data_IF_369487953599
#
_entry.id   IF_369487953599
#
_cell.length_a   1.000
_cell.length_b   1.000
_cell.length_c   1.000
_cell.angle_alpha   90.00
_cell.angle_beta   90.00
_cell.angle_gamma   90.00
#
_symmetry.space_group_name_H-M   'P 1'
#
loop_
_entity.id
_entity.type
_entity.pdbx_description
1 polymer ?
#
# COMPACT_ATOMS: atom_id res chain seq x y z
N UNK A 1 -20.78 -27.83 22.06
CA UNK A 1 -21.21 -27.20 21.31
C UNK A 1 -20.42 -27.18 19.97
N UNK A 2 -20.11 -27.40 19.22
CA UNK A 2 -18.64 -26.92 18.69
C UNK A 2 -19.08 -25.79 17.20
N UNK A 3 -18.59 -24.73 17.39
CA UNK A 3 -19.37 -23.80 15.83
C UNK A 3 -18.18 -24.61 14.78
N UNK A 4 -18.54 -25.18 14.05
CA UNK A 4 -18.24 -25.39 12.80
C UNK A 4 -17.21 -23.92 12.55
N UNK A 5 -15.91 -23.87 12.13
CA UNK A 5 -15.00 -23.26 11.34
C UNK A 5 -15.57 -22.89 9.32
N UNK A 6 -17.15 -22.84 9.40
CA UNK A 6 -17.66 -22.40 7.99
C UNK A 6 -16.68 -21.96 7.39
N UNK A 7 -16.71 -22.02 5.90
CA UNK A 7 -15.78 -20.77 4.68
C UNK A 7 -16.50 -19.49 4.75
N UNK A 8 -16.06 -18.57 5.94
CA UNK A 8 -16.39 -17.04 5.47
C UNK A 8 -15.45 -16.71 4.62
N UNK A 9 -15.56 -16.11 3.71
CA UNK A 9 -14.34 -14.92 3.27
C UNK A 9 -13.82 -13.98 4.37
N UNK A 10 -12.46 -13.78 3.58
CA UNK A 10 -12.03 -12.30 4.23
C UNK A 10 -13.21 -12.24 4.94
N UNK A 11 -12.70 -10.75 6.51
CA UNK A 11 -13.90 -10.25 6.89
C UNK A 11 -13.46 -8.66 6.59
N UNK A 12 -12.18 -8.80 5.85
CA UNK A 12 -11.94 -7.44 5.22
C UNK A 12 -11.14 -7.31 3.97
N UNK A 13 -11.29 -6.45 3.42
CA UNK A 13 -10.64 -6.21 1.94
C UNK A 13 -9.56 -4.85 2.27
N UNK A 14 -8.60 -5.04 1.26
CA UNK A 14 -7.61 -3.74 1.45
C UNK A 14 -8.19 -2.74 0.22
N UNK A 15 -8.27 -1.58 0.62
CA UNK A 15 -9.15 -0.47 0.38
C UNK A 15 -8.53 0.54 -0.07
N UNK A 16 -7.76 1.03 0.73
CA UNK A 16 -6.82 2.71 0.23
C UNK A 16 -5.17 1.97 0.84
N UNK A 17 -4.45 2.98 -0.06
CA UNK A 17 -3.10 3.32 0.24
C UNK A 17 -2.82 4.72 0.40
N UNK A 18 -2.73 4.80 1.87
CA UNK A 18 -2.59 6.54 2.26
C UNK A 18 -1.13 7.08 1.96
N UNK A 19 -1.12 7.92 1.56
CA UNK A 19 0.10 9.18 1.61
C UNK A 19 0.36 10.43 2.60
N UNK A 20 1.18 10.47 3.37
CA UNK A 20 1.08 11.96 3.73
C UNK A 20 1.67 12.65 3.29
N UNK A 21 0.72 14.00 2.95
CA UNK A 21 1.25 14.99 1.90
C UNK A 21 1.46 16.30 2.65
N UNK A 22 2.76 17.20 2.57
CA UNK A 22 2.49 18.76 2.50
C UNK A 22 1.18 19.27 1.87
N UNK A 23 1.37 19.24 0.51
CA UNK A 23 0.75 19.80 -0.36
C UNK A 23 -0.71 18.45 -1.05
N UNK A 24 -1.24 17.44 -0.03
CA UNK A 24 -1.82 17.17 -0.60
C UNK A 24 -2.75 16.84 -2.07
N UNK A 25 -3.28 18.31 -2.24
CA UNK A 25 -3.46 18.32 -3.86
C UNK A 25 -2.57 18.51 -5.38
N UNK A 26 -1.50 19.23 -4.83
CA UNK A 26 -0.35 19.12 -5.71
C UNK A 26 0.38 17.69 -5.85
N UNK A 27 0.28 16.82 -4.88
CA UNK A 27 1.14 15.19 -4.63
C UNK A 27 0.05 14.18 -5.30
N UNK A 28 -1.25 14.62 -4.92
CA UNK A 28 -2.58 13.64 -6.01
C UNK A 28 -2.80 14.01 -7.21
N UNK A 29 -2.89 15.21 -7.58
CA UNK A 29 -3.08 15.46 -9.03
C UNK A 29 -1.58 14.81 -9.65
N UNK A 30 -0.58 14.87 -9.51
CA UNK A 30 0.73 14.22 -10.08
C UNK A 30 0.61 12.80 -9.92
N UNK A 31 -0.17 11.80 -8.69
CA UNK A 31 -0.44 10.54 -9.06
C UNK A 31 -1.66 10.35 -9.63
N UNK A 32 -2.31 11.24 -9.64
CA UNK A 32 -3.79 10.76 -10.62
C UNK A 32 -3.16 10.60 -12.66
N UNK A 33 -2.35 11.72 -12.55
CA UNK A 33 -1.89 11.61 -13.79
C UNK A 33 -1.13 10.70 -14.18
N UNK A 34 -0.45 10.27 -13.56
CA UNK A 34 0.74 9.22 -13.54
C UNK A 34 -0.10 7.74 -13.51
N UNK A 35 -1.11 7.22 -12.66
CA UNK A 35 -2.12 5.92 -12.67
C UNK A 35 -3.18 6.59 -13.71
N UNK A 36 -3.48 7.28 -13.99
CA UNK A 36 -4.54 7.29 -15.12
C UNK A 36 -6.40 7.41 -13.94
N UNK A 37 -6.24 7.49 -13.45
CA UNK A 37 -7.07 7.25 -11.70
C UNK A 37 -8.41 8.11 -11.43
N UNK A 38 -8.78 7.95 -11.48
CA UNK A 38 -10.24 8.44 -11.02
C UNK A 38 -10.47 9.63 -10.04
N UNK A 39 -10.46 11.09 -9.93
CA UNK A 39 -10.53 11.59 -8.99
C UNK A 39 -11.89 11.49 -8.25
N UNK A 40 -11.73 11.56 -6.77
CA UNK A 40 -12.81 11.17 -5.57
C UNK A 40 -12.68 12.59 -4.93
N UNK A 41 -11.91 13.09 -4.67
CA UNK A 41 -11.76 14.26 -3.88
C UNK A 41 -10.45 15.31 -3.78
N UNK A 42 -10.99 16.52 -4.02
CA UNK A 42 -10.18 17.58 -4.41
C UNK A 42 -9.78 18.49 -3.61
N UNK A 43 -9.39 18.62 -2.57
CA UNK A 43 -9.40 19.58 -1.03
C UNK A 43 -8.22 20.01 -0.63
N UNK A 44 -7.69 21.34 0.05
CA UNK A 44 -6.67 21.72 0.75
C UNK A 44 -6.16 20.57 1.80
N UNK A 45 -6.71 19.67 2.39
CA UNK A 45 -6.22 19.24 3.00
C UNK A 45 -6.22 17.78 3.00
N UNK A 46 -6.83 16.73 1.94
CA UNK A 46 -7.00 15.97 1.59
C UNK A 46 -7.51 15.78 0.01
N UNK A 47 -6.90 15.29 -1.02
CA UNK A 47 -7.02 14.55 -2.29
C UNK A 47 -7.24 13.01 -2.16
N UNK A 48 -7.98 12.77 -2.72
CA UNK A 48 -8.52 11.51 -3.17
C UNK A 48 -8.71 10.74 -4.31
N UNK A 49 -7.74 9.58 -5.06
CA UNK A 49 -7.94 9.18 -6.30
C UNK A 49 -8.76 7.44 -6.49
N UNK A 50 -9.03 7.26 -7.13
CA UNK A 50 -9.53 5.47 -7.30
C UNK A 50 -8.77 5.32 -8.64
N UNK A 51 -7.84 4.15 -8.25
CA UNK A 51 -7.74 3.07 -9.33
C UNK A 51 -8.60 1.81 -9.14
N UNK A 52 -8.48 1.37 -10.46
CA UNK A 52 -9.83 0.48 -11.22
C UNK A 52 -8.76 -0.60 -11.88
N UNK A 53 -9.09 -2.00 -10.82
CA UNK A 53 -8.17 -2.61 -12.13
C UNK A 53 -9.67 -3.71 -12.59
N UNK A 54 -9.75 -3.55 -13.77
CA UNK A 54 -11.39 -3.93 -14.34
C UNK A 54 -11.38 -5.96 -14.40
N UNK A 55 -12.17 -6.27 -13.50
CA UNK A 55 -12.31 -7.80 -12.73
C UNK A 55 -11.16 -7.49 -11.59
N UNK A 56 -10.51 -6.81 -11.33
CA UNK A 56 -9.23 -6.78 -9.94
C UNK A 56 -10.12 -6.35 -8.93
N UNK A 57 -8.81 -5.79 -8.17
CA UNK A 57 -8.97 -4.99 -6.84
C UNK A 57 -9.36 -3.43 -7.51
N UNK A 58 -10.00 -2.37 -6.46
CA UNK A 58 -10.16 -0.91 -6.22
C UNK A 58 -9.16 -0.77 -5.51
N UNK A 59 -8.52 -0.10 -5.61
CA UNK A 59 -7.34 1.03 -4.87
C UNK A 59 -7.69 2.31 -4.80
N UNK A 60 -7.70 2.54 -3.32
CA UNK A 60 -7.89 4.47 -3.65
C UNK A 60 -6.51 4.70 -3.14
N UNK A 61 -6.20 5.74 -3.51
CA UNK A 61 -4.87 6.50 -3.17
C UNK A 61 -5.25 7.77 -2.64
N UNK A 62 -5.04 7.95 -1.25
CA UNK A 62 -5.16 9.03 -0.17
C UNK A 62 -4.44 10.27 0.08
N UNK A 63 -3.98 11.29 0.15
CA UNK A 63 -3.31 12.00 0.08
C UNK A 63 -3.82 12.47 1.45
N UNK A 64 -3.07 12.69 2.80
CA UNK A 64 -3.26 13.35 3.89
C UNK A 64 -2.26 14.25 3.94
N UNK A 65 -3.20 15.70 4.59
CA UNK A 65 -2.28 16.39 5.04
C UNK A 65 -1.60 16.67 6.33
N UNK A 66 -0.13 16.61 6.11
CA UNK A 66 0.92 16.34 7.34
C UNK A 66 1.61 17.70 7.74
N UNK A 67 1.99 18.43 8.54
CA UNK A 67 2.54 19.96 8.45
C UNK A 67 4.41 19.46 8.19
N UNK A 68 4.70 18.43 8.53
CA UNK A 68 5.82 18.22 7.60
C UNK A 68 6.28 16.40 7.32
N UNK A 69 7.05 16.26 6.21
CA UNK A 69 6.83 14.88 5.91
C UNK A 69 7.62 13.91 7.28
N UNK A 70 7.53 12.55 7.39
CA UNK A 70 8.81 11.76 8.02
C UNK A 70 9.56 12.04 7.87
N UNK A 71 10.95 11.99 8.16
CA UNK A 71 12.41 12.26 7.81
C UNK A 71 12.83 10.65 7.83
N UNK A 72 12.19 9.87 7.42
CA UNK A 72 12.94 8.30 7.21
C UNK A 72 12.62 7.70 6.10
N UNK A 73 13.87 7.11 5.55
CA UNK A 73 12.89 6.02 4.08
C UNK A 73 12.16 5.78 4.48
N UNK A 74 11.22 5.70 2.90
CA UNK A 74 9.54 5.30 3.58
C UNK A 74 10.06 3.22 3.62
N UNK A 75 8.90 2.84 4.20
CA UNK A 75 9.08 1.16 4.51
C UNK A 75 7.62 0.69 3.49
N UNK A 76 7.45 1.45 2.86
CA UNK A 76 6.22 1.00 1.78
C UNK A 76 6.44 2.47 0.60
N UNK A 77 6.80 1.28 -0.57
CA UNK A 77 7.11 2.16 -1.62
C UNK A 77 5.56 2.07 -3.02
N UNK A 78 5.71 2.78 -4.42
CA UNK A 78 5.28 1.68 -5.30
C UNK A 78 6.40 1.58 -6.43
N UNK A 79 5.93 0.12 -6.97
CA UNK A 79 6.52 0.01 -8.02
C UNK A 79 6.09 0.07 -9.43
N UNK A 80 6.03 0.79 -10.18
CA UNK A 80 5.25 1.07 -11.49
C UNK A 80 5.51 -0.15 -12.81
N UNK A 81 4.49 -0.20 -13.22
CA UNK A 81 4.56 -0.94 -14.28
C UNK A 81 5.27 0.00 -15.80
N UNK A 82 6.76 -0.65 -15.94
CA UNK A 82 7.07 0.24 -16.78
C UNK A 82 7.11 -0.54 -18.26
N UNK A 83 7.43 -2.44 -17.89
CA UNK A 83 7.52 -3.03 -18.83
C UNK A 83 8.77 -3.07 -19.79
N UNK A 84 7.89 -3.58 -21.23
CA UNK A 84 8.87 -3.37 -22.12
C UNK A 84 9.00 -2.04 -22.57
N UNK A 85 8.05 -1.08 -22.30
CA UNK A 85 8.59 0.32 -22.53
C UNK A 85 9.29 1.54 -21.30
N UNK A 86 10.01 0.67 -20.65
CA UNK A 86 10.40 1.24 -19.47
C UNK A 86 10.84 2.69 -19.86
N UNK A 87 11.50 3.11 -20.71
CA UNK A 87 12.27 4.01 -20.70
C UNK A 87 11.14 5.35 -21.18
N UNK A 88 10.40 4.96 -22.29
CA UNK A 88 9.05 6.22 -22.43
C UNK A 88 8.32 6.23 -20.87
N UNK A 89 8.31 5.25 -20.12
CA UNK A 89 7.21 5.72 -19.12
C UNK A 89 7.81 6.60 -18.00
N UNK A 90 9.17 6.08 -18.11
CA UNK A 90 10.74 6.83 -17.42
C UNK A 90 10.18 8.82 -18.18
N UNK A 91 10.19 8.45 -19.34
CA UNK A 91 9.99 9.84 -19.86
C UNK A 91 9.02 10.75 -19.42
N UNK A 92 7.60 10.15 -19.50
CA UNK A 92 6.48 10.62 -19.39
C UNK A 92 6.41 11.25 -17.69
N UNK A 93 6.87 10.01 -16.60
CA UNK A 93 7.05 10.57 -15.48
C UNK A 93 7.62 12.01 -15.33
N UNK A 94 8.97 12.32 -15.89
CA UNK A 94 9.66 13.39 -15.94
C UNK A 94 8.49 14.29 -16.25
N UNK A 95 8.17 13.85 -17.61
CA UNK A 95 7.51 15.62 -17.93
C UNK A 95 6.33 15.75 -16.96
N UNK A 96 5.79 14.75 -16.56
CA UNK A 96 4.84 14.99 -14.95
C UNK A 96 5.25 15.87 -13.94
N UNK A 97 6.54 15.68 -13.85
CA UNK A 97 7.09 16.34 -12.92
C UNK A 97 7.82 15.36 -11.71
N UNK A 98 8.27 14.41 -12.07
CA UNK A 98 9.18 12.94 -11.41
C UNK A 98 10.73 13.84 -11.16
N UNK A 99 11.62 12.92 -10.69
CA UNK A 99 12.92 13.52 -10.81
C UNK A 99 13.42 12.07 -10.61
N UNK A 100 15.08 11.97 -11.43
CA UNK A 100 15.64 10.98 -10.85
C UNK A 100 15.93 11.12 -9.35
N UNK A 101 16.27 9.99 -8.66
CA UNK A 101 16.60 9.69 -7.46
C UNK A 101 17.47 8.64 -6.92
N UNK A 102 19.10 8.39 -6.75
CA UNK A 102 19.80 7.77 -6.16
C UNK A 102 19.47 7.81 -4.58
N UNK A 103 19.01 6.15 -4.16
CA UNK A 103 19.02 5.74 -2.70
C UNK A 103 20.17 4.83 -2.75
N UNK A 104 21.31 5.27 -3.53
CA UNK A 104 22.05 3.62 -3.30
C UNK A 104 21.87 2.07 -4.14
N UNK A 105 20.77 2.13 -4.91
CA UNK A 105 20.70 1.16 -5.63
C UNK A 105 21.59 0.22 -6.58
N UNK A 106 22.46 1.08 -6.91
CA UNK A 106 23.86 0.72 -7.72
C UNK A 106 22.96 0.61 -8.85
N UNK A 107 24.08 -0.77 -10.05
CA UNK A 107 23.04 -1.32 -10.85
C UNK A 107 22.03 -2.31 -11.01
N UNK A 108 20.85 -1.68 -11.13
CA UNK A 108 19.80 -2.55 -10.96
C UNK A 108 18.85 -2.24 -12.23
N UNK A 109 17.96 -2.85 -12.81
CA UNK A 109 17.46 -3.07 -14.34
C UNK A 109 15.93 -2.46 -14.28
N UNK A 110 15.37 -1.91 -12.97
CA UNK A 110 14.50 -0.73 -12.56
C UNK A 110 15.18 0.44 -12.45
N UNK A 111 14.38 1.45 -12.63
CA UNK A 111 14.63 3.00 -12.54
C UNK A 111 14.36 3.92 -11.10
N UNK A 112 14.41 4.31 -10.43
CA UNK A 112 14.39 4.92 -9.29
C UNK A 112 14.22 6.38 -9.44
N UNK A 113 12.63 6.71 -9.04
CA UNK A 113 11.92 8.09 -9.29
C UNK A 113 11.71 8.68 -7.94
N UNK A 114 11.92 9.94 -7.57
CA UNK A 114 11.29 10.82 -6.70
C UNK A 114 9.94 11.62 -7.38
N UNK A 115 8.67 11.66 -6.19
CA UNK A 115 7.52 12.48 -6.67
C UNK A 115 7.62 13.82 -6.85
N UNK A 116 6.79 14.67 -6.45
CA UNK A 116 7.14 15.97 -6.32
C UNK A 116 7.10 16.54 -5.10
N UNK A 117 6.70 15.46 -3.94
CA UNK A 117 7.60 15.37 -2.52
C UNK A 117 8.88 14.84 -1.82
N UNK A 118 9.63 13.96 -3.17
CA UNK A 118 10.78 13.26 -2.52
C UNK A 118 10.39 11.97 -2.27
N UNK A 119 9.09 11.51 -2.12
CA UNK A 119 8.77 10.14 -2.40
C UNK A 119 9.71 9.22 -2.94
N UNK A 120 10.35 8.30 -2.49
CA UNK A 120 11.04 7.29 -3.89
C UNK A 120 10.14 6.42 -4.68
N UNK A 121 9.77 6.07 -5.61
CA UNK A 121 9.23 5.12 -5.89
C UNK A 121 9.88 4.73 -7.71
N UNK A 122 9.68 3.24 -8.21
CA UNK A 122 10.61 2.54 -9.29
C UNK A 122 9.20 2.50 -10.14
N UNK A 123 10.13 2.89 -11.54
CA UNK A 123 9.47 1.83 -12.67
C UNK A 123 10.10 0.57 -13.09
N UNK A 124 9.38 -0.49 -13.53
CA UNK A 124 9.89 -1.62 -13.18
C UNK A 124 10.27 -1.90 -14.75
N UNK A 125 10.83 -3.13 -15.48
CA UNK A 125 11.57 -3.77 -16.13
C UNK A 125 10.23 -4.39 -16.65
N UNK A 126 10.55 -5.15 -17.87
CA UNK A 126 9.58 -6.25 -18.16
C UNK A 126 9.79 -7.66 -17.48
N UNK A 127 9.02 -7.83 -16.39
CA UNK A 127 8.77 -9.10 -15.77
C UNK A 127 7.36 -10.24 -15.85
N UNK A 128 7.73 -11.41 -16.09
CA UNK A 128 6.13 -11.96 -16.24
C UNK A 128 5.59 -11.75 -15.02
N UNK A 129 6.24 -12.22 -13.46
CA UNK A 129 5.66 -12.06 -12.78
C UNK A 129 4.20 -11.00 -12.35
N UNK A 130 4.98 -9.56 -13.07
CA UNK A 130 3.98 -8.09 -12.92
C UNK A 130 2.88 -8.41 -14.10
N UNK A 131 2.62 -9.63 -15.10
CA UNK A 131 1.38 -9.80 -15.65
C UNK A 131 0.50 -9.44 -15.61
N UNK A 132 -1.10 -8.64 -16.08
CA UNK A 132 -1.68 -7.60 -15.82
C UNK A 132 -2.12 -7.67 -14.13
N UNK A 133 -0.76 -6.61 -14.09
CA UNK A 133 -0.60 -5.97 -12.46
C UNK A 133 -1.47 -4.11 -12.92
N UNK A 134 -1.61 -3.75 -14.11
CA UNK A 134 -2.01 -2.37 -13.76
C UNK A 134 -1.01 -1.58 -14.05
N UNK A 135 -1.10 -0.16 -13.35
CA UNK A 135 0.14 0.57 -13.91
C UNK A 135 0.73 0.46 -12.54
N UNK A 136 0.50 0.15 -10.99
CA UNK A 136 0.82 -0.19 -10.17
C UNK A 136 1.52 -1.95 -10.51
N UNK A 137 2.55 -2.34 -10.48
CA UNK A 137 3.45 -3.49 -10.82
C UNK A 137 3.35 -4.13 -9.16
N UNK A 138 3.82 -3.62 -8.04
CA UNK A 138 3.90 -4.01 -6.93
C UNK A 138 3.66 -3.09 -5.93
N UNK A 139 3.33 -3.00 -4.73
CA UNK A 139 3.61 -2.36 -3.23
C UNK A 139 4.36 -3.26 -2.73
N UNK A 140 6.09 -3.26 -2.65
CA UNK A 140 7.06 -3.37 -1.61
C UNK A 140 7.01 -2.86 -0.53
N UNK A 141 6.49 -3.93 0.47
CA UNK A 141 6.41 -3.70 2.20
C UNK A 141 7.66 -4.08 2.92
N UNK A 142 8.21 -3.55 3.30
CA UNK A 142 9.53 -3.95 4.59
C UNK A 142 8.64 -4.74 5.51
N UNK A 143 9.48 -6.15 5.70
CA UNK A 143 9.35 -6.62 6.77
C UNK A 143 10.10 -7.55 7.79
N UNK A 144 10.08 -7.42 8.85
CA UNK A 144 11.22 -8.55 9.52
C UNK A 144 10.96 -9.57 9.73
N UNK A 145 9.63 -10.11 9.56
CA UNK A 145 9.34 -11.81 9.01
C UNK A 145 8.45 -11.99 7.78
N UNK A 146 8.99 -11.70 7.02
CA UNK A 146 8.10 -11.74 5.49
C UNK A 146 7.19 -13.23 5.75
N UNK A 147 7.58 -13.93 6.27
CA UNK A 147 6.49 -15.41 6.17
C UNK A 147 5.06 -15.36 7.28
N UNK A 148 5.83 -15.04 8.14
CA UNK A 148 4.55 -13.96 9.18
C UNK A 148 4.10 -13.32 8.61
N UNK A 149 4.21 -12.01 8.25
CA UNK A 149 4.12 -10.53 7.61
C UNK A 149 2.92 -11.37 6.63
N UNK A 150 3.33 -11.79 5.70
CA UNK A 150 2.74 -12.70 4.53
C UNK A 150 1.12 -13.68 4.98
N UNK A 151 1.48 -14.59 6.02
CA UNK A 151 -0.05 -14.79 6.60
C UNK A 151 -1.03 -13.82 7.51
N UNK A 152 -0.42 -13.33 7.79
CA UNK A 152 -0.89 -11.64 8.42
C UNK A 152 -1.86 -10.76 7.36
N UNK A 153 -0.92 -10.50 6.38
CA UNK A 153 -1.44 -9.85 5.39
C UNK A 153 -2.76 -10.45 4.51
N UNK A 154 -2.21 -11.90 4.68
CA UNK A 154 -2.95 -12.56 3.53
C UNK A 154 -4.55 -12.74 4.39
N UNK A 155 -4.55 -13.16 6.05
CA UNK A 155 -5.63 -13.30 6.39
C UNK A 155 -6.34 -11.74 6.47
N UNK A 156 -5.37 -10.55 7.05
CA UNK A 156 -6.52 -9.62 7.42
C UNK A 156 -7.12 -8.67 5.39
N UNK A 157 -6.59 -9.29 4.10
CA UNK A 157 -7.32 -8.79 3.06
C UNK A 157 -7.74 -9.66 2.25
N UNK A 158 -7.55 -10.50 2.13
CA UNK A 158 -8.06 -12.20 1.93
C UNK A 158 -7.13 -12.75 0.51
N UNK A 159 -6.28 -11.98 0.16
CA UNK A 159 -5.34 -11.81 -1.00
C UNK A 159 -4.24 -13.41 -0.59
N UNK A 160 -4.05 -13.94 -1.82
CA UNK A 160 -2.74 -15.05 -1.75
C UNK A 160 -2.00 -15.04 -1.94
N UNK A 161 -1.24 -15.47 -1.52
CA UNK A 161 0.68 -16.43 -1.69
C UNK A 161 0.44 -16.40 -3.81
N UNK A 162 1.58 -15.75 -4.14
CA UNK A 162 1.96 -15.67 -5.75
C UNK A 162 3.21 -15.55 -5.85
N UNK A 163 4.07 -15.88 -7.20
CA UNK A 163 5.02 -15.58 -7.23
C UNK A 163 5.06 -14.16 -7.47
N UNK A 164 6.13 -13.31 -6.89
CA UNK A 164 6.68 -12.16 -6.94
C UNK A 164 8.79 -11.88 -7.23
N UNK A 165 8.82 -10.95 -6.92
CA UNK A 165 10.20 -10.60 -6.68
C UNK A 165 11.08 -11.27 -5.56
N UNK A 166 10.15 -10.82 -4.27
CA UNK A 166 10.60 -11.13 -3.06
C UNK A 166 10.26 -13.03 -2.42
N UNK A 167 10.61 -13.14 -1.72
CA UNK A 167 10.33 -14.53 -0.95
C UNK A 167 8.83 -14.76 -0.87
N UNK A 168 8.04 -13.70 -0.43
CA UNK A 168 6.49 -14.12 0.21
C UNK A 168 5.84 -12.57 -0.81
N UNK A 169 5.07 -12.79 -1.87
CA UNK A 169 4.66 -11.85 -2.06
C UNK A 169 2.55 -12.71 -2.13
N UNK A 170 1.84 -11.29 -2.36
CA UNK A 170 0.43 -11.55 -2.31
C UNK A 170 -0.40 -10.74 -3.06
N UNK A 171 -1.13 -11.45 -3.49
CA UNK A 171 -2.47 -11.05 -4.94
C UNK A 171 -3.91 -11.26 -4.37
N UNK A 172 -4.76 -10.43 -5.47
CA UNK A 172 -5.88 -10.37 -5.29
C UNK A 172 -6.44 -11.70 -5.70
N UNK A 173 -7.55 -12.28 -4.95
CA UNK A 173 -8.03 -13.64 -5.86
C UNK A 173 -8.04 -13.96 -7.18
N UNK A 174 -8.54 -12.78 -8.00
CA UNK A 174 -8.97 -12.51 -9.28
C UNK A 174 -7.28 -13.18 -10.00
N UNK A 175 -6.47 -12.78 -9.44
CA UNK A 175 -4.83 -12.83 -10.13
C UNK A 175 -4.49 -11.37 -10.88
N UNK A 176 -5.37 -10.37 -10.68
CA UNK A 176 -5.21 -9.26 -11.39
C UNK A 176 -4.87 -8.09 -10.11
N UNK A 177 -4.44 -6.95 -11.02
CA UNK A 177 -3.80 -5.67 -9.94
C UNK A 177 -2.77 -6.21 -9.12
N UNK A 178 -2.32 -5.06 -8.43
CA UNK A 178 -0.80 -5.08 -7.91
C UNK A 178 -0.65 -6.50 -6.97
N UNK A 179 0.33 -6.70 -6.80
CA UNK A 179 1.31 -7.32 -5.82
C UNK A 179 1.21 -6.78 -4.56
N UNK A 180 1.46 -7.31 -3.38
CA UNK A 180 2.34 -6.72 -1.79
C UNK A 180 3.52 -8.05 -1.83
N UNK A 181 4.32 -6.90 -2.22
CA UNK A 181 5.47 -7.63 -1.91
C UNK A 181 6.13 -7.80 -0.04
N UNK A 182 6.38 -8.43 0.54
CA UNK A 182 6.66 -8.53 1.73
C UNK A 182 8.39 -8.49 1.60
N UNK A 183 9.20 -7.47 1.71
CA UNK A 183 10.52 -7.35 1.37
C UNK A 183 10.98 -7.59 2.74
N UNK A 184 12.28 -8.56 2.62
CA UNK A 184 13.08 -8.42 4.40
C UNK A 184 13.80 -6.88 4.74
N UNK A 185 13.33 -6.48 5.87
CA UNK A 185 13.46 -5.17 6.08
C UNK A 185 15.03 -4.81 6.21
N UNK A 186 15.58 -3.55 6.02
CA UNK A 186 17.00 -3.06 5.72
C UNK A 186 17.65 -2.41 7.13
N UNK A 187 16.13 -2.17 7.73
CA UNK A 187 16.99 -1.81 9.20
C UNK A 187 15.48 -1.69 9.89
N UNK A 188 15.56 -2.27 11.04
CA UNK A 188 14.52 -2.43 12.00
C UNK A 188 13.45 -1.31 12.18
N UNK A 189 12.13 -1.54 12.02
CA UNK A 189 11.33 -0.46 12.35
C UNK A 189 11.61 0.54 13.87
N UNK A 190 11.36 1.69 13.67
CA UNK A 190 11.88 2.65 14.33
C UNK A 190 10.45 3.38 14.82
N UNK A 191 9.98 4.34 15.70
CA UNK A 191 8.95 4.74 16.49
C UNK A 191 8.62 5.82 15.76
N UNK A 192 9.17 6.57 14.64
CA UNK A 192 8.19 6.94 13.34
C UNK A 192 7.44 6.53 12.93
N UNK A 193 6.00 7.45 12.22
CA UNK A 193 5.11 7.13 11.83
C UNK A 193 5.76 6.97 10.13
N UNK A 194 4.97 5.37 9.75
CA UNK A 194 5.51 5.38 8.24
C UNK A 194 4.51 6.68 7.33
N UNK A 195 5.36 7.34 6.43
CA UNK A 195 5.14 8.39 5.28
C UNK A 195 3.84 7.52 4.66
N UNK A 196 3.78 6.06 4.07
CA UNK A 196 2.66 5.72 3.98
C UNK A 196 2.47 4.16 4.11
N UNK A 197 0.88 3.93 4.42
CA UNK A 197 0.09 2.87 4.70
C UNK A 197 -0.94 2.37 4.02
N UNK A 198 -1.35 1.08 4.10
CA UNK A 198 -2.23 0.40 3.79
C UNK A 198 -3.56 0.33 4.78
N UNK A 199 -4.74 0.39 4.28
CA UNK A 199 -5.74 0.60 4.89
C UNK A 199 -6.72 -0.50 4.49
N UNK A 200 -7.35 -0.89 5.37
CA UNK A 200 -8.66 -2.27 5.27
C UNK A 200 -9.81 -1.80 5.72
N UNK A 201 -10.98 -2.09 5.31
CA UNK A 201 -12.31 -2.45 5.41
C UNK A 201 -13.06 -3.21 5.60
N UNK A 202 -13.39 -3.12 6.93
CA UNK A 202 -14.11 -4.26 7.31
C UNK A 202 -15.88 -4.64 6.28
N UNK A 203 -16.18 -5.62 6.13
CA UNK A 203 -17.16 -6.25 4.99
C UNK A 203 -18.36 -5.95 6.60
N UNK A 204 -19.26 -6.08 6.23
CA UNK A 204 -20.59 -5.25 6.28
C UNK A 204 -21.45 -6.67 7.29
N UNK A 205 -20.96 -6.27 8.78
CA UNK A 205 -21.73 -7.27 9.80
C UNK A 205 -20.43 -7.72 10.42
N UNK A 206 -19.45 -7.53 10.12
CA UNK A 206 -18.43 -7.67 11.05
C UNK A 206 -18.21 -6.77 12.68
N UNK A 207 -17.65 -7.77 13.76
CA UNK A 207 -17.75 -7.37 14.71
C UNK A 207 -16.40 -6.59 14.62
N UNK A 208 -15.71 -5.27 15.24
CA UNK A 208 -14.47 -4.80 15.33
C UNK A 208 -13.93 -5.01 16.40
N UNK A 209 -14.50 -5.55 17.38
CA UNK A 209 -13.69 -6.07 18.46
C UNK A 209 -13.52 -7.41 18.09
N UNK A 210 -13.83 -8.10 17.75
CA UNK A 210 -13.65 -9.75 17.24
C UNK A 210 -12.20 -9.36 15.87
N UNK A 211 -12.20 -8.23 15.86
CA UNK A 211 -11.62 -7.92 14.30
C UNK A 211 -10.34 -7.64 15.18
N UNK A 212 -9.92 -7.01 16.38
CA UNK A 212 -8.98 -6.67 17.10
C UNK A 212 -8.51 -7.61 18.08
N UNK A 213 -9.02 -8.18 18.73
CA UNK A 213 -8.77 -9.47 19.23
C UNK A 213 -7.81 -10.30 17.78
N UNK A 214 -8.41 -10.64 16.87
CA UNK A 214 -7.71 -11.60 15.80
C UNK A 214 -6.81 -10.56 15.08
N UNK A 215 -6.59 -9.49 15.37
CA UNK A 215 -5.38 -8.76 14.93
C UNK A 215 -4.20 -9.06 15.65
N UNK A 216 -4.62 -8.95 17.03
CA UNK A 216 -3.78 -9.15 18.11
C UNK A 216 -3.10 -10.50 18.29
N UNK A 217 -4.10 -11.78 18.22
CA UNK A 217 -3.27 -12.64 18.35
C UNK A 217 -2.75 -13.38 17.09
N UNK A 218 -2.44 -12.52 15.90
CA UNK A 218 -1.84 -12.55 15.08
C UNK A 218 -0.32 -11.41 14.44
N UNK A 219 -0.33 -11.08 16.40
CA UNK A 219 1.11 -10.41 16.38
C UNK A 219 0.90 -8.94 15.87
N UNK A 220 0.03 -8.24 15.39
CA UNK A 220 -0.49 -6.97 15.30
C UNK A 220 -0.56 -6.07 16.71
N UNK A 221 -0.95 -4.71 16.71
CA UNK A 221 -0.94 -4.83 18.33
C UNK A 221 -2.08 -2.74 17.57
N UNK A 222 -3.12 -2.86 18.76
CA UNK A 222 -4.19 -1.61 18.55
C UNK A 222 -2.55 -0.39 18.47
N UNK A 223 -3.32 0.83 18.20
CA UNK A 223 -2.19 1.93 18.31
C UNK A 223 -3.24 3.34 18.69
N UNK A 224 -2.95 3.78 19.87
CA UNK A 224 -3.91 4.93 20.40
C UNK A 224 -2.75 6.72 20.46
N UNK A 225 -2.83 6.77 19.28
CA UNK A 225 -2.04 8.62 18.77
C UNK A 225 -2.86 9.46 19.56
N UNK A 226 -2.83 10.23 20.29
CA UNK A 226 -2.96 11.69 21.16
C UNK A 226 -4.13 12.52 19.74
N UNK A 227 -4.19 11.80 18.87
CA UNK A 227 -4.85 12.34 17.76
C UNK A 227 -6.87 13.04 17.87
N UNK A 228 -7.22 12.85 18.87
CA UNK A 228 -8.23 12.41 19.10
C UNK A 228 -9.61 11.77 18.73
N UNK A 229 -10.36 11.37 18.83
CA UNK A 229 -11.14 10.21 18.12
C UNK A 229 -11.02 10.31 16.84
N UNK A 230 -11.40 9.01 16.18
CA UNK A 230 -11.71 8.69 14.83
C UNK A 230 -12.07 8.12 14.68
N UNK A 231 -12.87 8.00 13.16
CA UNK A 231 -13.71 7.43 13.04
C UNK A 231 -13.37 5.68 12.53
N UNK A 232 -11.86 5.40 12.39
CA UNK A 232 -10.99 3.83 12.41
C UNK A 232 -10.28 4.03 13.21
N UNK A 233 -9.64 2.68 13.50
CA UNK A 233 -8.82 1.65 14.15
C UNK A 233 -7.46 2.09 13.60
N UNK A 234 -6.54 2.47 14.03
CA UNK A 234 -5.28 2.40 13.70
C UNK A 234 -3.95 0.86 14.52
N UNK A 235 -3.53 0.49 13.82
CA UNK A 235 -2.78 -0.74 14.10
C UNK A 235 -1.00 -0.87 13.53
N UNK A 236 -0.78 -1.81 13.92
CA UNK A 236 0.60 -1.84 13.33
C UNK A 236 0.65 -3.49 12.94
N UNK A 237 1.09 -3.89 11.92
CA UNK A 237 1.65 -5.05 11.58
C UNK A 237 2.27 -5.84 12.32
N UNK A 238 2.95 -7.00 12.17
CA UNK A 238 3.79 -7.88 13.27
C UNK A 238 5.43 -7.09 13.25
N UNK A 239 5.65 -6.49 12.00
CA UNK A 239 6.95 -6.06 11.59
C UNK A 239 6.81 -4.68 11.87
N UNK A 240 5.80 -3.91 12.53
CA UNK A 240 5.42 -2.53 13.08
C UNK A 240 5.20 -1.60 12.39
N UNK A 241 4.59 -2.14 10.72
CA UNK A 241 4.37 -1.04 9.72
C UNK A 241 2.73 -0.84 10.48
N UNK A 242 2.39 0.78 10.54
CA UNK A 242 0.77 1.47 10.63
C UNK A 242 0.21 0.98 9.64
N UNK A 243 -1.26 0.41 9.84
CA UNK A 243 -2.17 0.62 9.24
C UNK A 243 -3.55 0.87 9.62
N UNK A 244 -4.72 1.05 9.23
CA UNK A 244 -5.95 1.54 9.50
C UNK A 244 -6.84 0.61 8.99
N UNK A 245 -7.92 0.18 10.17
CA UNK A 245 -9.22 -1.08 10.12
C UNK A 245 -10.13 0.29 9.67
N UNK A 246 -10.79 0.47 8.42
CA UNK A 246 -12.07 1.47 8.50
C UNK A 246 -13.70 0.16 8.89
N UNK A 247 -14.32 1.51 9.40
CA UNK A 247 -15.55 0.76 9.84
C UNK A 247 -16.36 0.55 8.51
N UNK A 248 -17.23 -0.38 8.50
CA UNK A 248 -17.93 -1.25 7.03
C UNK A 248 -18.71 -0.04 6.12
N UNK A 249 -19.01 -0.04 5.08
CA UNK A 249 -20.31 0.98 4.41
C UNK A 249 -21.31 0.67 4.82
N UNK A 250 -21.98 1.67 5.10
CA UNK A 250 -23.42 1.32 5.64
C UNK A 250 -24.24 0.82 4.33
#
# INVERSE_FOLDING_TARGET
>A
MGRRLGAYGPCMYLENLVIDAVEPQRLGRFWEAVLGSERLKDQPDAFETRLTVEGGPVLDLCFQRVPQPPSESPRLHLDLSGGARQAQEVDRLLGLGAQHLDIGQRDVPWVVLADPEGNAFCVMEERAVYTDTGPIAALPLDSAEPDHDAQFWSWLTGWTDTAGLTTRSLRHPSLLGPLVELCPERARKKTTKNRMHLDVRLETGEDPEAVTTSITERGGRELHPEWGELPWRLYADPSGNEFCVLPARP
#
